data_IF_217946812935
#
_entry.id   IF_217946812935
#
_cell.length_a   1.000
_cell.length_b   1.000
_cell.length_c   1.000
_cell.angle_alpha   90.00
_cell.angle_beta   90.00
_cell.angle_gamma   90.00
#
_symmetry.space_group_name_H-M   'P 1'
#
loop_
_entity.id
_entity.type
_entity.pdbx_description
1 polymer ?
#
# COMPACT_ATOMS: atom_id res chain seq x y z
N UNK A 1 -27.43 27.14 7.05
CA UNK A 1 -27.51 25.76 7.43
C UNK A 1 -26.35 25.83 8.68
N UNK A 2 -26.44 25.33 9.93
CA UNK A 2 -25.62 25.55 11.23
C UNK A 2 -24.67 24.27 10.27
N UNK A 3 -23.78 23.93 10.87
CA UNK A 3 -22.50 22.63 10.57
C UNK A 3 -23.64 21.39 10.76
N UNK A 4 -24.46 21.57 11.64
CA UNK A 4 -25.10 20.26 12.53
C UNK A 4 -25.81 19.82 11.00
N UNK A 5 -26.60 20.66 11.18
CA UNK A 5 -27.86 20.82 9.69
C UNK A 5 -27.32 20.07 8.46
N UNK A 6 -26.32 20.66 7.85
CA UNK A 6 -25.51 20.38 6.44
C UNK A 6 -25.25 18.35 6.86
N UNK A 7 -24.14 18.35 8.28
CA UNK A 7 -23.84 16.82 8.36
C UNK A 7 -25.59 16.05 8.33
N UNK A 8 -26.41 16.29 8.95
CA UNK A 8 -27.78 15.87 8.94
C UNK A 8 -28.40 15.20 7.52
N UNK A 9 -28.08 16.85 6.98
CA UNK A 9 -28.82 16.70 5.25
C UNK A 9 -27.84 15.70 5.12
N UNK A 10 -26.55 16.06 4.83
CA UNK A 10 -25.84 14.81 3.96
C UNK A 10 -26.07 13.69 3.97
N UNK A 11 -26.03 13.20 5.33
CA UNK A 11 -26.39 11.76 5.76
C UNK A 11 -27.83 11.26 5.63
N UNK A 12 -28.31 12.25 5.77
CA UNK A 12 -29.83 11.04 5.15
C UNK A 12 -30.52 11.77 3.43
N UNK A 13 -29.30 12.55 3.14
CA UNK A 13 -29.89 12.48 1.75
C UNK A 13 -29.96 11.26 1.03
N UNK A 14 -30.70 11.02 0.01
CA UNK A 14 -30.97 10.32 -1.38
C UNK A 14 -30.12 10.72 -1.84
N UNK A 15 -28.98 10.34 -2.07
CA UNK A 15 -28.55 10.46 -3.48
C UNK A 15 -28.53 9.68 -4.94
N UNK A 16 -30.00 8.79 -5.53
CA UNK A 16 -30.58 8.38 -5.50
C UNK A 16 -31.94 8.83 -6.53
N UNK A 17 -32.38 10.02 -5.73
CA UNK A 17 -33.14 10.67 -5.19
C UNK A 17 -34.29 10.77 -6.66
N UNK A 18 -33.10 10.80 -7.95
CA UNK A 18 -33.05 11.44 -9.20
C UNK A 18 -34.01 9.78 -9.78
N UNK A 19 -34.10 8.62 -9.07
CA UNK A 19 -34.47 7.54 -9.74
C UNK A 19 -36.20 7.27 -9.26
N UNK A 20 -36.56 8.31 -8.18
CA UNK A 20 -37.91 8.25 -7.91
C UNK A 20 -38.83 8.69 -8.65
N UNK A 21 -39.93 8.22 -9.17
CA UNK A 21 -40.97 8.39 -9.65
C UNK A 21 -42.02 9.35 -9.12
N UNK A 22 -41.81 9.28 -7.49
CA UNK A 22 -43.07 9.89 -6.61
C UNK A 22 -42.49 11.39 -6.87
N UNK A 23 -43.23 12.74 -7.31
CA UNK A 23 -42.90 13.71 -7.59
C UNK A 23 -42.65 14.19 -6.49
N UNK A 24 -43.30 14.32 -5.14
CA UNK A 24 -43.70 14.53 -4.03
C UNK A 24 -41.84 14.57 -3.09
N UNK A 25 -41.45 13.30 -3.46
CA UNK A 25 -40.72 12.57 -2.77
C UNK A 25 -38.80 13.20 -3.81
N UNK A 26 -39.11 12.93 -4.61
CA UNK A 26 -38.45 13.53 -5.58
C UNK A 26 -38.00 15.28 -5.24
N UNK A 27 -38.93 16.03 -4.90
CA UNK A 27 -38.83 17.56 -5.07
C UNK A 27 -38.82 17.96 -3.51
N UNK A 28 -38.80 16.95 -2.45
CA UNK A 28 -38.31 16.99 -1.26
C UNK A 28 -36.41 17.02 -1.30
N UNK A 29 -36.28 15.74 -1.80
CA UNK A 29 -34.51 15.59 -1.88
C UNK A 29 -34.20 16.70 -2.51
N UNK A 30 -35.04 17.07 -3.97
CA UNK A 30 -34.05 17.88 -4.54
C UNK A 30 -33.95 18.94 -3.87
N UNK A 31 -35.16 19.90 -3.10
CA UNK A 31 -34.88 20.60 -2.15
C UNK A 31 -33.66 20.73 -1.38
N UNK A 32 -33.53 19.94 -0.66
CA UNK A 32 -32.71 19.17 0.54
C UNK A 32 -30.91 19.87 -0.25
N UNK A 33 -30.96 18.60 -1.46
CA UNK A 33 -29.87 19.07 -2.02
C UNK A 33 -29.51 20.33 -2.88
N UNK A 34 -30.15 20.92 -2.92
CA UNK A 34 -30.09 22.28 -3.54
C UNK A 34 -29.91 23.96 -2.03
N UNK A 35 -29.91 22.88 -1.37
CA UNK A 35 -30.00 23.81 0.33
C UNK A 35 -28.27 23.26 0.70
N UNK A 36 -28.10 22.22 0.45
CA UNK A 36 -26.63 21.60 0.77
C UNK A 36 -25.71 22.31 -0.08
N UNK A 37 -25.79 22.03 -1.50
CA UNK A 37 -25.04 23.16 -2.33
C UNK A 37 -24.81 24.60 -2.14
N UNK A 38 -25.97 25.63 -1.95
CA UNK A 38 -26.13 26.35 -1.33
C UNK A 38 -25.31 26.89 0.10
N UNK A 39 -25.30 25.77 0.85
CA UNK A 39 -24.82 26.01 2.03
C UNK A 39 -23.15 25.89 1.91
N UNK A 40 -22.71 25.37 1.34
CA UNK A 40 -21.14 24.58 0.91
C UNK A 40 -20.59 25.82 0.35
N UNK A 41 -21.20 26.78 -0.36
CA UNK A 41 -20.76 27.99 -1.05
C UNK A 41 -20.38 29.33 0.13
N UNK A 42 -21.14 28.84 1.25
CA UNK A 42 -20.97 29.88 2.76
C UNK A 42 -20.08 29.45 3.49
N UNK A 43 -19.68 28.18 3.90
CA UNK A 43 -18.86 28.10 4.96
C UNK A 43 -17.73 27.91 4.75
N UNK A 44 -16.80 28.05 5.63
CA UNK A 44 -14.98 28.44 5.72
C UNK A 44 -14.35 26.81 5.67
N UNK A 45 -13.24 27.39 5.17
CA UNK A 45 -12.17 25.39 4.91
C UNK A 45 -12.33 24.84 6.35
N UNK A 46 -12.42 25.37 7.65
CA UNK A 46 -12.40 24.94 8.76
C UNK A 46 -13.81 24.16 9.02
N UNK A 47 -14.97 24.53 8.82
CA UNK A 47 -15.98 23.96 8.78
C UNK A 47 -16.07 22.99 8.18
N UNK A 48 -15.84 23.08 6.63
CA UNK A 48 -15.64 22.01 5.82
C UNK A 48 -15.05 20.98 6.41
N UNK A 49 -13.55 21.31 7.44
CA UNK A 49 -13.05 20.14 7.86
C UNK A 49 -13.79 19.07 8.60
N UNK A 50 -14.39 19.94 9.81
CA UNK A 50 -15.49 19.86 10.74
C UNK A 50 -16.58 18.75 10.01
N UNK A 51 -17.44 19.52 9.09
CA UNK A 51 -18.43 18.49 8.42
C UNK A 51 -18.13 17.38 7.55
N UNK A 52 -16.64 17.17 6.93
CA UNK A 52 -16.71 16.12 6.26
C UNK A 52 -15.95 14.59 7.21
N UNK A 53 -15.55 15.35 8.52
CA UNK A 53 -15.00 14.45 9.59
C UNK A 53 -16.26 13.37 10.05
N UNK A 54 -16.82 14.34 10.17
CA UNK A 54 -18.47 14.11 11.09
C UNK A 54 -19.90 13.21 10.11
N UNK A 55 -19.11 13.05 8.64
CA UNK A 55 -20.25 12.39 7.46
C UNK A 55 -19.98 11.19 7.62
N UNK A 56 -20.94 10.44 7.80
CA UNK A 56 -21.08 8.54 6.89
C UNK A 56 -19.77 8.73 5.87
N UNK A 57 -18.86 7.47 6.46
CA UNK A 57 -17.69 7.20 5.00
C UNK A 57 -17.86 7.24 3.84
N UNK A 58 -19.32 6.61 3.62
CA UNK A 58 -20.17 6.35 2.16
C UNK A 58 -20.44 7.70 1.64
N UNK A 59 -20.77 8.57 2.35
CA UNK A 59 -20.76 10.06 2.07
C UNK A 59 -19.76 10.69 1.95
N UNK A 60 -18.48 10.49 2.12
CA UNK A 60 -17.43 10.72 1.24
C UNK A 60 -17.43 11.46 -0.06
N UNK A 61 -17.38 9.54 -0.54
CA UNK A 61 -17.44 9.56 -2.05
C UNK A 61 -18.29 10.05 -2.71
N UNK A 62 -19.44 10.79 -2.05
CA UNK A 62 -20.19 11.74 -3.22
C UNK A 62 -19.89 13.02 -3.53
N UNK A 63 -20.98 13.64 -4.44
CA UNK A 63 -20.26 15.03 -4.57
C UNK A 63 -20.28 15.89 -3.34
N UNK A 64 -21.03 16.18 -2.51
CA UNK A 64 -21.06 16.90 -1.03
C UNK A 64 -20.16 16.64 -0.69
N UNK A 65 -19.40 15.42 -0.30
CA UNK A 65 -18.26 14.64 0.05
C UNK A 65 -16.97 15.38 -0.24
N UNK A 66 -17.09 15.35 -1.96
CA UNK A 66 -15.66 15.47 -2.66
C UNK A 66 -15.31 16.68 -2.71
N UNK A 67 -16.96 18.18 -2.88
CA UNK A 67 -16.54 19.30 -2.82
C UNK A 67 -16.15 20.09 -1.16
N UNK A 68 -16.82 19.40 0.06
CA UNK A 68 -15.85 19.74 1.53
C UNK A 68 -14.54 18.96 1.06
N UNK A 69 -14.03 17.84 0.67
CA UNK A 69 -12.59 17.70 0.98
C UNK A 69 -12.02 18.55 -0.31
N UNK A 70 -12.09 19.57 -1.34
CA UNK A 70 -11.46 19.94 -2.40
C UNK A 70 -11.76 21.83 -1.56
N UNK A 71 -12.72 21.65 -0.45
CA UNK A 71 -12.41 22.91 0.34
C UNK A 71 -11.73 23.29 1.73
N UNK A 72 -10.81 21.82 2.00
CA UNK A 72 -10.09 21.96 3.26
C UNK A 72 -9.04 22.77 2.81
N UNK A 73 -8.56 23.09 4.01
CA UNK A 73 -6.95 23.92 3.67
C UNK A 73 -6.15 22.38 3.07
N UNK A 74 -5.43 23.02 1.97
CA UNK A 74 -4.02 21.43 2.01
C UNK A 74 -3.26 21.52 3.34
N UNK A 75 -3.24 20.41 3.56
CA UNK A 75 -2.36 20.22 5.17
C UNK A 75 -1.47 20.84 4.45
N UNK A 76 -0.68 22.08 5.19
CA UNK A 76 0.90 22.16 5.41
C UNK A 76 1.62 21.02 4.81
N UNK A 77 2.51 21.13 3.61
CA UNK A 77 3.09 19.71 3.43
C UNK A 77 4.18 19.47 5.18
N UNK A 78 3.05 18.27 5.40
CA UNK A 78 3.52 17.72 6.35
C UNK A 78 4.62 16.94 6.37
N UNK A 79 5.58 17.25 6.85
CA UNK A 79 7.34 16.34 6.26
C UNK A 79 6.81 15.09 6.71
N UNK A 80 6.83 14.14 5.41
CA UNK A 80 5.78 12.91 4.87
C UNK A 80 6.64 12.46 5.92
N UNK A 81 5.66 11.84 6.86
CA UNK A 81 6.54 10.79 7.69
C UNK A 81 5.25 10.07 7.88
N UNK A 82 4.81 9.25 6.31
CA UNK A 82 3.91 8.46 6.21
C UNK A 82 5.00 8.12 4.86
N UNK A 83 6.14 7.55 5.35
CA UNK A 83 7.03 5.99 4.62
C UNK A 83 7.11 5.33 6.07
N UNK A 84 6.86 4.16 6.14
CA UNK A 84 7.16 2.39 7.08
C UNK A 84 6.44 1.68 6.74
N UNK A 85 4.93 1.83 6.71
CA UNK A 85 4.21 0.36 6.57
C UNK A 85 3.34 0.07 5.66
N UNK A 86 2.39 0.59 4.80
CA UNK A 86 2.22 0.64 3.72
C UNK A 86 2.94 0.08 2.19
N UNK A 87 3.88 0.71 2.10
CA UNK A 87 4.86 0.45 0.99
C UNK A 87 5.75 -1.33 1.06
N UNK A 88 5.79 -1.62 2.43
CA UNK A 88 6.14 -2.83 2.49
C UNK A 88 5.01 -4.05 2.09
N UNK A 89 4.20 -3.75 2.12
CA UNK A 89 2.81 -4.74 2.72
C UNK A 89 2.77 -5.11 0.91
N UNK A 90 2.50 -3.64 0.10
CA UNK A 90 2.30 -3.71 -1.36
C UNK A 90 3.49 -4.74 -2.01
N UNK A 91 4.65 -4.52 -1.38
CA UNK A 91 5.99 -4.98 -2.30
C UNK A 91 5.43 -6.36 -1.32
N UNK A 92 5.51 -6.76 -1.05
CA UNK A 92 5.30 -8.06 -0.20
C UNK A 92 3.96 -8.92 -1.07
N UNK A 93 3.05 -8.02 -1.21
CA UNK A 93 1.81 -8.42 -2.06
C UNK A 93 2.12 -8.35 -3.28
N UNK A 94 2.90 -8.31 -4.44
CA UNK A 94 3.03 -7.78 -5.58
C UNK A 94 4.25 -8.85 -5.73
N UNK A 95 5.18 -8.94 -4.77
CA UNK A 95 6.40 -10.30 -5.12
C UNK A 95 5.82 -11.64 -4.86
N UNK A 96 4.87 -11.98 -3.65
CA UNK A 96 4.11 -13.16 -3.51
C UNK A 96 3.18 -13.41 -4.84
N UNK A 97 2.67 -12.51 -5.88
CA UNK A 97 2.04 -12.54 -6.72
C UNK A 97 2.16 -12.85 -7.93
N UNK A 98 3.47 -12.40 -8.20
CA UNK A 98 4.61 -12.62 -9.06
C UNK A 98 5.05 -14.16 -9.28
N UNK A 99 5.69 -14.47 -8.02
CA UNK A 99 5.93 -16.22 -7.78
C UNK A 99 5.15 -17.07 -8.06
N UNK A 100 4.08 -16.62 -7.61
CA UNK A 100 2.82 -17.30 -7.25
C UNK A 100 2.40 -17.65 -9.26
N UNK A 101 2.24 -16.46 -9.79
CA UNK A 101 1.82 -16.96 -11.50
C UNK A 101 2.86 -17.25 -11.95
N UNK A 102 4.55 -17.07 -11.24
CA UNK A 102 5.48 -18.12 -12.24
C UNK A 102 5.27 -19.48 -11.94
N UNK A 103 4.39 -20.20 -10.88
CA UNK A 103 4.30 -21.58 -10.20
C UNK A 103 5.43 -21.63 -10.03
N UNK A 104 6.02 -21.13 -8.91
CA UNK A 104 7.36 -21.29 -7.63
C UNK A 104 6.59 -22.20 -6.30
N UNK A 105 5.57 -21.66 -6.32
CA UNK A 105 5.33 -22.09 -5.04
C UNK A 105 3.45 -22.78 -5.27
N UNK A 106 2.85 -23.71 -4.82
CA UNK A 106 1.41 -24.39 -5.27
C UNK A 106 0.79 -23.40 -5.01
N UNK A 107 1.00 -22.73 -3.51
CA UNK A 107 -0.37 -21.95 -2.82
C UNK A 107 0.07 -20.77 -2.83
N UNK A 108 -0.67 -19.47 -2.84
CA UNK A 108 -0.50 -18.62 -2.94
C UNK A 108 0.34 -18.28 -1.32
N UNK A 109 -0.49 -18.75 -0.19
CA UNK A 109 -0.02 -18.73 0.66
C UNK A 109 1.18 -19.30 1.60
N UNK A 110 1.86 -20.18 0.72
CA UNK A 110 3.04 -20.58 0.46
C UNK A 110 4.13 -19.35 -0.18
N UNK A 111 3.43 -18.79 -1.23
CA UNK A 111 4.33 -17.60 -2.12
C UNK A 111 4.55 -16.48 -1.08
N UNK A 112 3.19 -16.17 -0.11
CA UNK A 112 3.12 -15.17 0.76
C UNK A 112 4.09 -15.61 1.88
N UNK A 113 4.63 -16.39 2.85
CA UNK A 113 5.36 -17.09 3.61
C UNK A 113 6.79 -16.77 2.93
N UNK A 114 7.66 -17.22 1.38
CA UNK A 114 8.57 -17.11 0.75
C UNK A 114 8.47 -15.68 0.53
N UNK A 115 8.17 -14.90 0.25
CA UNK A 115 8.52 -13.17 -0.06
C UNK A 115 8.52 -12.86 1.85
N UNK A 116 7.92 -13.01 2.30
CA UNK A 116 8.33 -12.24 3.71
C UNK A 116 9.65 -12.84 4.38
N UNK A 117 9.61 -14.04 3.87
CA UNK A 117 11.05 -14.36 4.20
C UNK A 117 12.42 -13.95 4.12
N UNK A 118 12.25 -13.55 2.34
CA UNK A 118 12.86 -12.90 1.41
C UNK A 118 12.98 -10.98 1.60
N UNK A 119 12.04 -10.14 2.45
CA UNK A 119 11.95 -9.35 3.28
C UNK A 119 12.51 -8.94 4.10
N UNK A 120 12.73 -10.36 4.96
CA UNK A 120 13.79 -10.55 6.05
C UNK A 120 14.98 -10.74 5.92
N UNK A 121 15.23 -11.27 4.97
CA UNK A 121 16.69 -11.39 4.50
C UNK A 121 17.45 -10.37 4.14
N UNK A 122 16.64 -9.99 2.91
CA UNK A 122 17.01 -8.84 2.05
C UNK A 122 17.48 -7.37 2.92
N UNK A 123 16.53 -7.21 3.34
CA UNK A 123 16.07 -6.21 4.80
C UNK A 123 17.50 -6.36 5.80
N UNK A 124 17.99 -7.33 6.08
CA UNK A 124 19.29 -8.20 6.78
C UNK A 124 20.83 -7.65 6.48
N UNK A 125 20.07 -8.07 5.17
CA UNK A 125 22.09 -7.66 4.42
C UNK A 125 22.13 -6.60 3.48
N UNK A 126 20.85 -5.61 3.60
CA UNK A 126 21.37 -4.30 3.42
C UNK A 126 21.64 -3.57 4.15
N UNK A 127 21.80 -3.71 5.53
CA UNK A 127 22.17 -3.30 7.46
C UNK A 127 23.15 -3.60 7.53
N UNK A 128 23.79 -5.13 7.50
CA UNK A 128 25.19 -6.07 7.15
C UNK A 128 24.87 -7.31 6.81
N UNK A 129 25.41 -7.97 7.50
CA UNK A 129 25.99 -9.33 7.55
C UNK A 129 24.81 -10.24 8.05
N UNK A 130 24.46 -11.30 7.05
CA UNK A 130 22.91 -12.13 7.76
C UNK A 130 23.64 -14.05 7.28
N UNK A 131 23.38 -14.83 8.35
CA UNK A 131 24.00 -16.07 7.97
C UNK A 131 22.55 -16.82 7.54
N UNK A 132 21.81 -17.70 6.69
CA UNK A 132 21.50 -18.25 5.99
C UNK A 132 21.96 -19.73 5.15
N UNK A 133 20.31 -19.99 4.99
CA UNK A 133 20.46 -21.71 4.35
C UNK A 133 19.80 -21.84 2.94
N UNK A 134 20.08 -22.41 2.11
CA UNK A 134 19.39 -22.66 1.30
C UNK A 134 19.93 -24.05 0.28
N UNK A 135 18.97 -24.67 -0.03
CA UNK A 135 19.35 -25.89 -1.29
C UNK A 135 19.94 -25.56 -2.53
N UNK A 136 21.58 -26.16 -2.54
CA UNK A 136 21.92 -25.74 -4.16
C UNK A 136 21.25 -26.50 -5.11
N UNK A 137 22.08 -26.92 -6.47
CA UNK A 137 21.34 -27.40 -7.63
C UNK A 137 21.66 -28.47 -7.66
N UNK A 138 22.77 -28.92 -6.86
CA UNK A 138 23.04 -30.63 -6.25
C UNK A 138 22.16 -31.53 -5.47
N UNK A 139 21.16 -30.49 -4.83
CA UNK A 139 20.44 -30.74 -4.06
C UNK A 139 21.39 -30.79 -1.99
N UNK A 140 22.68 -30.78 -1.81
CA UNK A 140 22.90 -30.20 -0.44
C UNK A 140 22.76 -28.78 -0.09
N UNK A 141 22.65 -28.83 1.35
CA UNK A 141 22.25 -27.73 1.92
C UNK A 141 23.80 -26.69 2.03
N UNK A 142 23.70 -25.27 2.28
CA UNK A 142 24.64 -24.77 1.76
C UNK A 142 24.70 -23.59 2.77
N UNK A 143 25.31 -23.73 4.07
CA UNK A 143 25.31 -22.01 4.99
C UNK A 143 25.72 -21.40 4.46
N UNK A 144 25.34 -20.00 4.29
CA UNK A 144 26.13 -18.74 3.68
C UNK A 144 26.02 -17.21 4.77
N UNK A 145 26.76 -16.50 4.65
CA UNK A 145 27.07 -15.74 5.44
C UNK A 145 27.10 -14.32 3.97
N UNK A 146 26.24 -13.67 4.05
CA UNK A 146 25.58 -12.85 2.95
C UNK A 146 25.86 -10.87 3.14
N UNK A 147 26.12 -10.28 2.33
CA UNK A 147 25.83 -9.26 2.26
C UNK A 147 24.95 -8.14 1.51
N UNK A 148 24.62 -6.95 1.31
CA UNK A 148 24.58 -6.58 0.15
C UNK A 148 24.69 -4.75 0.59
N UNK A 149 25.69 -5.04 1.26
CA UNK A 149 26.89 -3.30 1.66
C UNK A 149 28.10 -3.66 2.09
N UNK A 150 29.01 -2.75 1.89
CA UNK A 150 30.78 -3.02 2.36
C UNK A 150 31.44 -3.70 1.15
N UNK A 151 31.03 -3.84 0.04
CA UNK A 151 31.67 -4.34 -0.98
C UNK A 151 32.26 -3.39 -2.29
N UNK A 152 33.20 -3.52 -3.10
CA UNK A 152 33.49 -2.24 -4.16
C UNK A 152 33.00 -3.01 -5.34
N UNK A 153 31.33 -2.90 -5.93
CA UNK A 153 30.84 -3.05 -7.11
C UNK A 153 30.62 -2.04 -8.02
N UNK A 154 31.04 -2.44 -9.75
CA UNK A 154 30.36 -1.32 -10.50
C UNK A 154 29.67 -2.58 -11.35
N UNK A 155 28.06 -2.09 -11.49
CA UNK A 155 26.99 -3.03 -12.16
C UNK A 155 27.62 -3.01 -13.98
N UNK A 156 27.46 -4.47 -14.54
CA UNK A 156 27.98 -4.15 -15.60
C UNK A 156 26.75 -4.17 -17.00
N UNK A 157 25.67 -3.84 -16.44
CA UNK A 157 24.60 -3.56 -17.06
C UNK A 157 23.83 -2.80 -16.40
N UNK A 158 23.18 -1.70 -17.27
CA UNK A 158 22.27 -0.61 -16.47
C UNK A 158 21.24 -0.97 -16.46
N UNK A 159 20.07 -1.88 -16.98
CA UNK A 159 18.97 -2.14 -16.83
C UNK A 159 18.67 -3.89 -16.46
N UNK A 160 18.65 -4.24 -15.36
CA UNK A 160 18.23 -5.33 -14.70
C UNK A 160 16.73 -5.32 -14.22
N UNK A 161 15.33 -6.16 -15.10
CA UNK A 161 14.52 -6.23 -14.46
C UNK A 161 13.98 -6.97 -13.14
N UNK A 162 13.72 -6.75 -12.13
CA UNK A 162 13.65 -6.74 -10.66
C UNK A 162 13.15 -8.37 -10.88
N UNK A 163 13.81 -9.35 -10.51
CA UNK A 163 13.32 -11.05 -10.30
C UNK A 163 13.14 -11.40 -8.88
N UNK A 164 11.50 -10.95 -8.26
CA UNK A 164 11.78 -11.06 -6.85
C UNK A 164 11.85 -12.63 -6.79
N UNK A 165 12.43 -13.66 -7.38
CA UNK A 165 12.28 -15.21 -7.18
C UNK A 165 14.10 -15.45 -7.13
N UNK A 166 15.10 -14.77 -7.11
CA UNK A 166 16.14 -14.35 -6.94
C UNK A 166 16.51 -13.33 -5.60
N UNK A 167 17.72 -13.86 -5.19
CA UNK A 167 17.93 -13.74 -4.31
C UNK A 167 19.42 -13.42 -4.03
N UNK A 168 20.05 -11.91 -4.68
CA UNK A 168 21.57 -11.87 -4.79
C UNK A 168 22.16 -11.55 -3.63
N UNK A 169 23.55 -12.01 -3.37
CA UNK A 169 24.36 -11.71 -1.88
C UNK A 169 26.14 -11.58 -2.68
N UNK A 170 26.79 -11.10 -1.82
CA UNK A 170 28.19 -10.84 -1.38
C UNK A 170 28.41 -11.80 -0.30
N UNK A 171 28.68 -13.11 -0.64
CA UNK A 171 29.56 -13.83 0.25
C UNK A 171 30.70 -13.68 0.79
N UNK A 172 30.77 -13.44 2.13
CA UNK A 172 32.24 -12.52 2.81
C UNK A 172 32.65 -13.84 2.69
N UNK A 173 32.14 -15.26 3.19
CA UNK A 173 33.27 -16.38 3.53
C UNK A 173 34.53 -16.60 1.88
N UNK A 174 33.36 -16.35 0.82
CA UNK A 174 34.03 -16.90 -0.29
C UNK A 174 34.74 -15.93 -1.47
N UNK A 175 34.18 -14.56 -0.90
CA UNK A 175 34.78 -13.11 -1.40
C UNK A 175 34.15 -13.12 -3.00
N UNK A 176 33.12 -13.33 -3.17
CA UNK A 176 32.06 -13.58 -4.78
C UNK A 176 30.74 -13.29 -4.18
N UNK A 177 30.44 -12.71 -5.35
CA UNK A 177 28.78 -12.54 -5.21
C UNK A 177 28.18 -13.88 -6.12
N UNK A 178 26.84 -14.73 -5.23
CA UNK A 178 26.42 -14.74 -5.67
C UNK A 178 25.00 -15.11 -5.68
N UNK A 179 23.72 -16.15 -6.03
CA UNK A 179 22.59 -16.13 -6.27
C UNK A 179 21.86 -17.29 -5.90
N UNK A 180 20.84 -17.43 -5.34
CA UNK A 180 20.19 -18.60 -4.86
C UNK A 180 18.51 -18.21 -5.35
N UNK A 181 17.69 -18.77 -6.16
CA UNK A 181 16.49 -18.54 -5.85
C UNK A 181 15.38 -18.60 -4.74
N UNK A 182 14.31 -17.99 -4.37
CA UNK A 182 13.63 -18.09 -3.06
C UNK A 182 13.03 -19.57 -3.13
N UNK A 183 12.53 -20.33 -3.75
CA UNK A 183 11.74 -21.57 -3.50
C UNK A 183 12.93 -22.87 -2.70
N UNK A 184 14.51 -22.57 -3.02
CA UNK A 184 15.26 -23.17 -2.29
C UNK A 184 15.88 -22.41 -0.77
N UNK A 185 15.07 -21.37 -0.38
CA UNK A 185 15.43 -21.05 0.76
C UNK A 185 14.96 -21.76 2.22
N UNK A 186 15.80 -21.95 3.29
CA UNK A 186 15.35 -22.93 3.88
C UNK A 186 15.13 -21.70 5.05
N UNK A 187 16.28 -21.01 5.60
CA UNK A 187 15.70 -20.44 6.84
C UNK A 187 17.04 -19.33 6.84
N UNK A 188 16.83 -18.09 7.90
CA UNK A 188 17.96 -17.98 8.59
C UNK A 188 18.86 -18.64 9.44
N UNK A 189 19.26 -18.65 9.57
CA UNK A 189 20.88 -19.34 10.50
C UNK A 189 21.16 -18.63 12.10
N UNK A 190 20.72 -18.64 12.98
CA UNK A 190 20.32 -18.11 14.43
C UNK A 190 22.48 -17.88 14.85
#
# INVERSE_FOLDING_TARGET
MTTLEIINAINELDYNYGNIDNGKEYHYFAKIDRAIDKALTTITPEQAVEIYNAIKENRKSTYHGKALFAMMPTPEPTPTTIITKNEKKVSLFNNAWSMFKAGLFTTFAKALKAAWSRIKVVTGMKTGVVAFEYVKSDGTIRIAKGTLTGFDYTAKTTESKPKPEVIKYFDIEAQSFRSFRLDRFIGLVA
#
